data_IF_027745811394
#
_entry.id   IF_027745811394
#
_cell.length_a   1.000
_cell.length_b   1.000
_cell.length_c   1.000
_cell.angle_alpha   90.00
_cell.angle_beta   90.00
_cell.angle_gamma   90.00
#
_symmetry.space_group_name_H-M   'P 1'
#
loop_
_entity.id
_entity.type
_entity.pdbx_description
1 polymer ?
#
# COMPACT_ATOMS: atom_id res chain seq x y z
N UNK A 1 -4.28 9.69 19.17
CA UNK A 1 -5.12 8.34 18.92
C UNK A 1 -4.49 7.88 18.21
N UNK A 2 -4.75 6.58 18.54
CA UNK A 2 -3.98 5.31 17.67
C UNK A 2 -4.88 4.86 16.37
N UNK A 3 -4.50 4.71 15.15
CA UNK A 3 -4.53 4.53 13.93
C UNK A 3 -5.42 3.05 13.68
N UNK A 4 -6.59 3.58 13.03
CA UNK A 4 -7.24 1.85 13.21
C UNK A 4 -7.03 1.27 11.72
N UNK A 5 -7.08 0.05 11.60
CA UNK A 5 -6.31 -1.15 10.63
C UNK A 5 -7.96 -1.58 10.92
N UNK A 6 -8.65 -1.86 9.57
CA UNK A 6 -9.75 -2.67 9.21
C UNK A 6 -9.53 -4.04 8.67
N UNK A 7 -9.63 -4.78 8.61
CA UNK A 7 -9.37 -6.57 8.31
C UNK A 7 -11.08 -6.69 7.61
N UNK A 8 -11.16 -6.39 6.12
CA UNK A 8 -12.63 -6.95 5.55
C UNK A 8 -12.08 -8.48 4.92
N UNK A 9 -13.35 -9.03 5.47
CA UNK A 9 -13.09 -10.72 4.73
C UNK A 9 -14.26 -11.41 4.69
N UNK A 10 -14.26 -12.89 4.11
CA UNK A 10 -15.97 -13.60 5.01
C UNK A 10 -15.21 -14.19 5.98
N UNK A 11 -16.07 -14.94 6.87
CA UNK A 11 -15.75 -15.51 7.68
C UNK A 11 -15.56 -16.87 7.05
N UNK A 12 -14.59 -17.55 7.96
CA UNK A 12 -13.62 -18.69 7.07
C UNK A 12 -12.51 -18.38 6.28
N UNK A 13 -12.33 -17.19 5.87
CA UNK A 13 -11.36 -17.01 4.60
C UNK A 13 -10.05 -16.90 5.08
N UNK A 14 -9.96 -16.79 6.62
CA UNK A 14 -8.42 -16.93 7.44
C UNK A 14 -8.46 -15.55 8.02
N UNK A 15 -9.50 -14.55 8.02
CA UNK A 15 -9.02 -13.19 8.48
C UNK A 15 -8.53 -13.55 10.24
N UNK A 16 -8.97 -14.35 10.90
CA UNK A 16 -8.58 -14.39 12.33
C UNK A 16 -7.09 -15.11 12.10
N UNK A 17 -6.94 -15.39 11.73
CA UNK A 17 -4.73 -16.30 11.11
C UNK A 17 -4.26 -14.88 11.02
N UNK A 18 -5.29 -13.83 9.86
CA UNK A 18 -4.42 -12.71 9.68
C UNK A 18 -4.59 -11.50 11.00
N UNK A 19 -5.68 -11.78 11.74
CA UNK A 19 -5.49 -10.42 12.30
C UNK A 19 -4.32 -11.16 13.77
N UNK A 20 -4.58 -12.62 14.42
CA UNK A 20 -3.84 -12.80 14.93
C UNK A 20 -1.86 -12.42 14.57
N UNK A 21 -1.66 -13.17 13.48
CA UNK A 21 -0.50 -12.19 12.90
C UNK A 21 -0.02 -10.82 13.05
N UNK A 22 -0.85 -9.94 12.68
CA UNK A 22 -1.16 -8.26 12.95
C UNK A 22 -0.73 -8.58 14.52
N UNK A 23 -1.53 -8.72 15.36
CA UNK A 23 -1.34 -8.06 16.89
C UNK A 23 -0.19 -9.21 17.26
N UNK A 24 0.62 -10.01 16.78
CA UNK A 24 1.97 -9.81 17.19
C UNK A 24 3.04 -8.64 17.34
N UNK A 25 2.39 -7.84 16.65
CA UNK A 25 3.49 -6.74 16.55
C UNK A 25 3.36 -5.96 17.64
N UNK A 26 3.76 -5.27 18.55
CA UNK A 26 3.66 -4.57 20.21
C UNK A 26 3.37 -3.30 20.07
N UNK A 27 3.07 -2.94 18.73
CA UNK A 27 2.30 -1.51 18.38
C UNK A 27 0.97 -1.81 17.64
N UNK A 28 0.38 -3.12 17.70
CA UNK A 28 -1.05 -3.58 17.56
C UNK A 28 -1.26 -3.87 18.29
N UNK A 29 -2.87 -3.45 18.73
CA UNK A 29 -3.60 -3.95 19.50
C UNK A 29 -5.07 -4.81 18.89
N UNK A 30 -5.10 -6.03 19.35
CA UNK A 30 -6.08 -6.60 18.84
C UNK A 30 -7.76 -5.92 19.88
N UNK A 31 -8.48 -6.03 18.55
CA UNK A 31 -9.97 -5.55 19.15
C UNK A 31 -10.76 -6.88 18.55
N UNK A 32 -10.90 -7.69 17.96
CA UNK A 32 -10.98 -9.16 17.73
C UNK A 32 -12.38 -8.80 16.36
N UNK A 33 -13.86 -9.47 16.49
CA UNK A 33 -14.57 -9.07 15.79
C UNK A 33 -15.93 -8.30 16.36
N UNK A 34 -15.76 -6.91 15.97
CA UNK A 34 -16.41 -5.76 16.51
C UNK A 34 -17.75 -5.67 16.71
N UNK A 35 -18.30 -6.63 15.67
CA UNK A 35 -19.77 -7.13 14.72
C UNK A 35 -20.25 -8.26 14.86
N UNK A 36 -19.40 -9.18 15.69
CA UNK A 36 -20.48 -10.70 16.32
C UNK A 36 -21.02 -10.08 17.07
N UNK A 37 -22.52 -10.77 17.22
CA UNK A 37 -23.60 -10.56 18.12
C UNK A 37 -23.30 -11.68 18.99
N UNK A 38 -22.64 -12.72 18.80
CA UNK A 38 -22.09 -13.69 20.03
C UNK A 38 -20.99 -13.58 20.91
N UNK A 39 -19.76 -12.60 20.23
CA UNK A 39 -19.11 -11.44 20.73
C UNK A 39 -19.19 -10.73 22.19
N UNK A 40 -20.35 -9.86 21.54
CA UNK A 40 -21.09 -8.93 22.15
C UNK A 40 -22.74 -8.73 21.89
N UNK A 41 -23.38 -9.36 22.98
CA UNK A 41 -24.70 -9.24 22.42
C UNK A 41 -25.45 -7.16 22.31
N UNK A 42 -24.68 -6.45 22.80
CA UNK A 42 -25.04 -5.15 22.51
C UNK A 42 -24.84 -4.64 21.36
N UNK A 43 -24.16 -5.31 20.51
CA UNK A 43 -23.87 -4.99 18.88
C UNK A 43 -25.30 -4.53 18.59
N UNK A 44 -25.44 -3.35 17.85
CA UNK A 44 -26.97 -2.70 17.40
C UNK A 44 -27.31 -3.24 16.22
N UNK A 45 -28.15 -3.26 15.42
CA UNK A 45 -28.69 -3.94 14.86
C UNK A 45 -29.17 -2.98 13.81
N UNK A 46 -29.21 -1.19 13.90
CA UNK A 46 -29.43 -0.46 13.37
C UNK A 46 -28.53 0.51 13.00
N UNK A 47 -27.86 0.76 11.46
CA UNK A 47 -26.84 1.41 11.09
C UNK A 47 -26.33 2.55 11.85
N UNK A 48 -27.36 3.45 12.12
CA UNK A 48 -27.01 4.69 13.65
C UNK A 48 -26.29 4.29 14.14
N UNK A 49 -26.52 3.29 15.16
CA UNK A 49 -26.11 2.80 16.14
C UNK A 49 -25.15 1.87 16.41
N UNK A 50 -24.43 1.77 14.92
CA UNK A 50 -23.46 0.40 14.88
C UNK A 50 -21.63 1.61 14.96
N UNK A 51 -22.03 2.57 14.21
CA UNK A 51 -21.07 3.71 14.20
C UNK A 51 -20.67 4.20 15.38
N UNK A 52 -21.50 4.86 16.41
CA UNK A 52 -21.32 4.71 17.54
C UNK A 52 -20.81 3.79 18.54
N UNK A 53 -21.38 2.92 18.48
CA UNK A 53 -20.89 1.27 18.82
C UNK A 53 -19.30 1.06 18.62
N UNK A 54 -19.08 0.92 17.20
CA UNK A 54 -17.64 1.21 16.93
C UNK A 54 -16.65 1.92 17.43
N UNK A 55 -17.15 3.37 17.04
CA UNK A 55 -16.12 4.70 17.57
C UNK A 55 -15.86 3.77 19.23
N UNK A 56 -17.11 4.45 20.40
CA UNK A 56 -16.90 3.48 21.17
C UNK A 56 -16.11 3.10 21.83
N UNK A 57 -16.01 1.74 20.77
CA UNK A 57 -15.11 0.55 21.26
C UNK A 57 -13.86 0.65 20.70
N UNK A 58 -13.20 1.25 19.80
CA UNK A 58 -12.19 2.13 19.29
C UNK A 58 -11.51 2.97 19.85
N UNK A 59 -12.36 3.40 20.75
CA UNK A 59 -11.72 4.54 21.86
C UNK A 59 -11.20 3.94 23.39
N UNK A 60 -11.80 2.99 23.93
CA UNK A 60 -11.50 1.98 24.95
C UNK A 60 -10.36 1.01 24.34
N UNK A 61 -9.25 1.22 25.51
CA UNK A 61 -8.58 -0.09 25.29
C UNK A 61 -9.29 -1.23 26.16
N UNK A 62 -8.80 -2.46 25.20
CA UNK A 62 -9.53 -3.74 25.47
C UNK A 62 -9.40 -4.25 27.17
N UNK A 63 -10.50 -4.97 27.40
CA UNK A 63 -10.19 -5.20 28.84
C UNK A 63 -9.20 -5.51 29.33
N UNK A 64 -8.25 -6.57 28.73
CA UNK A 64 -6.89 -7.38 28.49
C UNK A 64 -5.54 -6.45 28.49
N UNK A 65 -6.06 -4.90 27.89
CA UNK A 65 -4.93 -4.07 27.50
C UNK A 65 -4.29 -3.28 28.98
N UNK A 66 -5.37 -3.56 29.87
CA UNK A 66 -4.89 -3.58 31.49
C UNK A 66 -3.55 -4.52 32.24
N UNK A 67 -3.08 -5.25 31.54
CA UNK A 67 -2.46 -6.77 31.64
C UNK A 67 -0.90 -5.99 30.75
N UNK A 68 -1.21 -5.37 29.61
CA UNK A 68 0.68 -5.44 28.96
C UNK A 68 0.77 -3.81 29.28
N UNK A 69 2.63 -3.95 30.45
CA UNK A 69 3.20 -2.96 30.62
C UNK A 69 3.63 -2.39 30.01
N UNK A 70 3.10 -1.27 29.89
CA UNK A 70 3.37 0.06 29.89
C UNK A 70 3.43 0.91 28.37
N UNK A 71 3.28 -0.21 27.25
CA UNK A 71 3.31 0.37 25.83
C UNK A 71 2.05 1.34 25.68
N UNK A 72 1.93 2.36 24.68
CA UNK A 72 0.61 2.66 24.12
C UNK A 72 0.82 2.04 22.88
N UNK A 73 -0.25 1.41 22.45
CA UNK A 73 -0.64 1.45 21.06
C UNK A 73 -0.55 1.91 20.36
N UNK A 74 0.35 2.51 18.95
CA UNK A 74 -0.33 2.84 18.07
C UNK A 74 -0.93 2.74 17.09
N UNK A 75 -1.25 1.24 17.00
CA UNK A 75 -2.96 0.76 16.01
C UNK A 75 -3.70 -0.14 16.68
N UNK A 76 -4.72 -0.09 16.35
CA UNK A 76 -6.05 -0.80 16.70
C UNK A 76 -6.49 -1.82 15.72
N UNK A 77 -6.48 -2.84 15.60
CA UNK A 77 -7.10 -3.93 14.00
C UNK A 77 -8.39 -4.41 14.64
N UNK A 78 -9.03 -4.31 13.85
CA UNK A 78 -10.26 -5.35 13.98
C UNK A 78 -11.04 -5.64 12.66
N UNK A 79 -11.40 -6.88 12.52
CA UNK A 79 -11.84 -7.13 11.72
C UNK A 79 -13.63 -7.01 11.26
N UNK A 80 -14.02 -7.13 10.16
CA UNK A 80 -15.68 -7.10 10.02
C UNK A 80 -15.96 -8.13 8.60
N UNK A 81 -16.86 -8.77 8.54
CA UNK A 81 -17.09 -9.38 7.49
C UNK A 81 -18.21 -9.14 6.54
N UNK A 82 -18.26 -9.17 5.18
CA UNK A 82 -18.91 -8.74 4.02
C UNK A 82 -20.81 -8.15 4.15
N UNK A 83 -20.89 -9.76 5.24
CA UNK A 83 -22.58 -10.56 5.36
C UNK A 83 -22.89 -9.62 6.03
N UNK A 84 -22.39 -8.93 7.35
CA UNK A 84 -22.64 -8.32 8.27
C UNK A 84 -23.12 -6.29 8.02
N UNK A 85 -22.79 -6.26 6.81
CA UNK A 85 -23.34 -4.90 6.40
C UNK A 85 -24.95 -4.95 6.06
N UNK A 86 -24.98 -6.53 5.18
CA UNK A 86 -26.45 -6.66 5.38
C UNK A 86 -27.41 -6.44 6.55
N UNK A 87 -26.93 -7.64 7.47
CA UNK A 87 -27.50 -7.67 8.66
C UNK A 87 -27.93 -6.36 9.83
N UNK A 88 -26.43 -5.59 9.51
CA UNK A 88 -26.48 -4.45 10.76
C UNK A 88 -26.83 -3.55 10.04
N UNK A 89 -27.35 -3.58 8.65
CA UNK A 89 -27.65 -2.28 7.34
C UNK A 89 -26.77 -0.85 7.80
N UNK A 90 -25.57 -1.24 7.52
CA UNK A 90 -23.92 0.48 7.76
C UNK A 90 -23.61 0.65 6.23
N UNK A 91 -23.24 1.35 5.81
CA UNK A 91 -22.53 1.88 4.86
C UNK A 91 -21.27 1.96 5.10
N UNK A 92 -20.13 1.17 4.33
CA UNK A 92 -18.71 0.82 4.23
C UNK A 92 -17.85 1.85 4.35
N UNK A 93 -18.54 3.65 2.82
CA UNK A 93 -17.93 4.69 3.35
C UNK A 93 -17.99 5.23 4.41
N UNK A 94 -19.34 5.13 5.05
CA UNK A 94 -19.19 5.95 6.13
C UNK A 94 -18.81 5.77 7.32
N UNK A 95 -19.01 4.23 7.53
CA UNK A 95 -18.07 3.31 8.63
C UNK A 95 -16.36 3.45 8.15
N UNK A 96 -16.04 3.62 7.22
CA UNK A 96 -14.24 3.66 7.00
C UNK A 96 -14.19 5.07 7.91
N UNK A 97 -14.82 6.22 7.41
CA UNK A 97 -14.58 7.23 7.32
C UNK A 97 -14.82 7.87 9.15
N UNK A 98 -15.69 7.34 9.78
CA UNK A 98 -16.46 7.22 10.72
C UNK A 98 -15.37 6.93 12.11
N UNK A 99 -15.18 5.93 11.83
CA UNK A 99 -14.28 4.92 12.89
C UNK A 99 -12.46 5.29 11.94
N UNK A 100 -12.42 6.52 11.39
CA UNK A 100 -10.94 6.73 11.12
C UNK A 100 -10.31 5.90 10.46
N UNK A 101 -10.50 4.85 9.95
CA UNK A 101 -9.52 3.46 9.40
C UNK A 101 -8.78 4.21 8.24
N UNK A 102 -7.96 4.09 8.83
CA UNK A 102 -6.02 4.21 7.65
C UNK A 102 -5.91 3.29 6.84
N UNK A 103 -5.84 1.95 7.42
CA UNK A 103 -5.61 0.98 6.60
C UNK A 103 -6.75 -0.15 6.47
N UNK A 104 -7.07 -0.61 5.52
CA UNK A 104 -7.96 -1.46 4.96
C UNK A 104 -6.72 -2.55 4.25
N UNK A 105 -6.85 -3.92 5.11
CA UNK A 105 -6.52 -5.46 4.57
C UNK A 105 -7.93 -6.18 4.21
N UNK A 106 -7.96 -6.68 2.83
CA UNK A 106 -8.48 -7.51 2.44
C UNK A 106 -8.27 -9.18 2.43
N UNK A 107 -9.33 -9.72 3.24
CA UNK A 107 -8.74 -11.32 3.01
C UNK A 107 -9.84 -12.02 2.42
N UNK A 108 -9.35 -12.93 1.82
CA UNK A 108 -10.38 -13.92 1.14
C UNK A 108 -9.43 -15.63 0.42
N UNK A 109 -10.07 -16.43 0.63
CA UNK A 109 -10.11 -17.56 -0.16
C UNK A 109 -10.57 -17.64 -1.85
N UNK A 110 -9.33 -18.50 -3.05
CA UNK A 110 -9.46 -18.26 -4.17
C UNK A 110 -10.87 -19.36 -4.32
N UNK A 111 -10.56 -20.23 -3.81
CA UNK A 111 -11.88 -21.15 -4.27
C UNK A 111 -13.09 -21.10 -3.05
N UNK A 112 -14.23 -20.34 -3.76
CA UNK A 112 -15.41 -19.90 -2.67
C UNK A 112 -16.09 -20.66 -1.84
N UNK A 113 -16.30 -21.58 -3.04
CA UNK A 113 -16.74 -23.15 -2.28
C UNK A 113 -15.95 -24.10 -0.73
N UNK A 114 -14.98 -23.83 -0.93
CA UNK A 114 -14.32 -24.25 0.23
C UNK A 114 -14.94 -23.68 1.71
N UNK A 115 -14.95 -22.32 1.17
CA UNK A 115 -15.33 -21.42 2.24
C UNK A 115 -16.74 -21.05 2.82
N UNK A 116 -17.82 -20.98 1.62
CA UNK A 116 -19.08 -21.64 2.01
C UNK A 116 -19.06 -22.88 2.94
N UNK A 117 -18.42 -23.87 2.83
CA UNK A 117 -18.55 -25.21 2.76
C UNK A 117 -17.78 -25.06 4.54
N UNK A 118 -16.98 -24.63 4.64
CA UNK A 118 -15.81 -24.25 5.55
C UNK A 118 -17.17 -23.55 7.00
N UNK A 119 -18.03 -22.38 6.52
CA UNK A 119 -18.79 -21.84 7.47
C UNK A 119 -19.79 -22.64 7.75
N UNK A 120 -20.94 -23.29 6.89
CA UNK A 120 -21.77 -24.42 6.90
C UNK A 120 -21.26 -25.83 8.43
N UNK A 121 -19.79 -26.23 8.41
CA UNK A 121 -19.63 -27.12 8.67
C UNK A 121 -19.32 -26.23 10.30
N UNK A 122 -18.77 -25.29 10.42
CA UNK A 122 -18.40 -24.55 11.45
C UNK A 122 -20.14 -24.20 12.27
N UNK A 123 -21.11 -23.91 11.63
CA UNK A 123 -22.61 -23.65 12.09
C UNK A 123 -23.02 -25.01 12.55
N UNK A 124 -22.78 -26.16 11.85
CA UNK A 124 -23.42 -27.43 13.14
C UNK A 124 -22.33 -27.89 14.12
N UNK A 125 -20.69 -27.97 14.02
CA UNK A 125 -20.36 -28.04 15.22
C UNK A 125 -19.59 -27.39 16.10
N UNK A 126 -20.42 -25.70 15.96
CA UNK A 126 -20.28 -25.06 16.92
C UNK A 126 -18.56 -25.27 16.87
N UNK A 127 -17.61 -25.08 15.68
CA UNK A 127 -16.32 -25.00 16.11
C UNK A 127 -15.88 -24.23 15.27
N UNK A 128 -15.81 -22.71 15.67
CA UNK A 128 -15.10 -21.76 14.83
C UNK A 128 -13.75 -21.21 14.91
N UNK A 129 -13.10 -21.61 15.93
CA UNK A 129 -11.82 -21.48 16.27
C UNK A 129 -10.88 -23.05 16.69
N UNK A 130 -9.52 -23.17 17.06
CA UNK A 130 -8.79 -24.07 17.84
C UNK A 130 -7.70 -23.91 17.51
N UNK A 131 -6.76 -24.13 18.66
CA UNK A 131 -5.15 -23.74 18.49
C UNK A 131 -4.78 -25.18 18.59
N UNK A 132 -5.38 -26.04 18.37
CA UNK A 132 -4.76 -28.03 18.35
C UNK A 132 -5.63 -27.85 17.00
N UNK A 133 -4.72 -28.58 16.22
CA UNK A 133 -4.67 -29.61 15.00
C UNK A 133 -5.11 -30.85 15.51
N UNK A 134 -6.39 -30.71 14.28
CA UNK A 134 -7.39 -31.69 14.26
C UNK A 134 -7.40 -32.68 12.87
N UNK A 135 -7.76 -33.98 12.75
CA UNK A 135 -7.90 -34.83 11.66
C UNK A 135 -8.86 -35.08 11.89
N UNK A 136 -10.14 -34.48 12.12
CA UNK A 136 -11.61 -34.70 12.05
C UNK A 136 -11.74 -34.60 11.25
N UNK A 137 -12.90 -35.39 10.06
CA UNK A 137 -13.38 -34.81 8.82
C UNK A 137 -15.20 -34.84 8.90
N UNK A 138 -15.63 -33.92 9.38
CA UNK A 138 -17.18 -33.37 9.01
C UNK A 138 -17.20 -33.43 7.66
N UNK A 139 -18.38 -33.94 7.16
CA UNK A 139 -18.96 -33.44 5.72
C UNK A 139 -20.33 -33.12 5.82
N UNK A 140 -20.66 -32.59 4.69
CA UNK A 140 -21.70 -31.50 5.26
C UNK A 140 -22.79 -31.88 3.84
N UNK A 141 -24.64 -31.98 3.82
CA UNK A 141 -24.79 -32.32 2.23
C UNK A 141 -25.51 -31.06 1.74
N UNK A 142 -25.05 -30.38 0.53
CA UNK A 142 -25.11 -28.88 -0.29
C UNK A 142 -26.28 -29.01 -0.94
N UNK A 143 -27.52 -28.33 -1.46
CA UNK A 143 -27.92 -28.49 -2.74
C UNK A 143 -27.41 -27.64 -3.60
N UNK A 144 -27.79 -27.54 -4.77
CA UNK A 144 -27.63 -26.73 -5.85
C UNK A 144 -28.01 -25.28 -5.41
N UNK A 145 -29.57 -25.06 -4.80
CA UNK A 145 -29.46 -24.03 -5.13
C UNK A 145 -29.02 -22.95 -3.87
N UNK A 146 -28.84 -23.91 -2.81
CA UNK A 146 -27.89 -22.85 -1.74
C UNK A 146 -26.92 -22.51 -2.20
N UNK A 147 -25.67 -23.40 -2.78
CA UNK A 147 -24.58 -23.31 -2.99
C UNK A 147 -24.58 -21.88 -4.91
N UNK A 148 -25.41 -22.07 -5.40
CA UNK A 148 -25.77 -20.90 -6.38
C UNK A 148 -26.19 -19.68 -5.70
N UNK A 149 -27.19 -19.54 -4.81
CA UNK A 149 -27.38 -18.17 -4.00
C UNK A 149 -26.54 -17.53 -2.68
N UNK A 150 -25.77 -18.51 -2.13
CA UNK A 150 -24.19 -18.04 -1.66
C UNK A 150 -23.51 -17.81 -2.39
N UNK A 151 -22.76 -18.32 -3.54
CA UNK A 151 -22.42 -17.44 -3.91
C UNK A 151 -22.28 -16.51 -4.69
N UNK A 152 -23.79 -16.14 -4.89
CA UNK A 152 -23.91 -14.54 -5.42
C UNK A 152 -23.94 -13.85 -4.39
N UNK A 153 -24.64 -14.06 -3.37
CA UNK A 153 -24.65 -13.33 -2.14
C UNK A 153 -23.12 -12.83 -1.95
N UNK A 154 -21.86 -13.96 -2.14
CA UNK A 154 -20.67 -13.06 -1.63
C UNK A 154 -20.37 -12.27 -2.42
N UNK A 155 -20.41 -12.64 -3.97
CA UNK A 155 -19.84 -11.88 -5.25
C UNK A 155 -20.81 -10.11 -4.53
N UNK A 156 -21.96 -10.19 -4.44
CA UNK A 156 -22.43 -9.15 -4.24
C UNK A 156 -22.18 -8.24 -3.13
N UNK A 157 -21.87 -9.12 -1.98
CA UNK A 157 -21.74 -8.82 -0.70
C UNK A 157 -19.97 -7.67 -0.91
N UNK A 158 -19.52 -8.63 -1.65
CA UNK A 158 -18.09 -8.15 -2.50
C UNK A 158 -17.78 -6.73 -2.67
N UNK A 159 -18.82 -6.57 -3.86
CA UNK A 159 -19.28 -5.29 -4.72
C UNK A 159 -19.74 -4.74 -4.11
N UNK A 160 -20.47 -4.44 -3.26
CA UNK A 160 -20.85 -3.55 -2.35
C UNK A 160 -19.89 -2.73 -1.39
N UNK A 161 -18.68 -3.88 -0.98
CA UNK A 161 -17.82 -3.12 -0.54
C UNK A 161 -16.87 -2.31 -1.27
N UNK A 162 -17.07 -2.49 -2.51
CA UNK A 162 -15.82 -1.90 -3.69
C UNK A 162 -16.70 -0.92 -3.95
N UNK A 163 -17.66 -0.53 -4.52
CA UNK A 163 -18.87 0.44 -4.68
C UNK A 163 -18.92 1.47 -4.01
N UNK A 164 -18.90 1.56 -2.57
CA UNK A 164 -18.43 2.03 -1.93
C UNK A 164 -17.12 2.16 -1.23
N UNK A 165 -16.18 1.71 -2.07
CA UNK A 165 -14.92 2.12 -1.46
C UNK A 165 -14.13 3.58 -1.35
N UNK A 166 -13.64 4.34 -0.13
CA UNK A 166 -12.86 5.31 -0.47
C UNK A 166 -11.37 5.27 -0.85
N UNK A 167 -11.89 6.33 -2.40
CA UNK A 167 -10.41 6.38 -2.92
C UNK A 167 -9.28 6.53 -2.21
N UNK A 168 -9.48 7.65 -0.87
CA UNK A 168 -8.14 7.95 -0.30
C UNK A 168 -7.49 6.58 0.39
N UNK A 169 -8.12 5.76 0.44
CA UNK A 169 -7.18 4.77 1.22
C UNK A 169 -7.11 3.13 -0.32
N UNK A 170 -5.62 2.58 -0.18
CA UNK A 170 -5.34 1.51 -0.69
C UNK A 170 -5.43 0.40 0.50
N UNK A 171 -5.72 -1.04 -0.61
CA UNK A 171 -6.58 -1.75 0.06
C UNK A 171 -4.70 -2.38 0.01
N UNK A 172 -5.23 -3.24 0.96
CA UNK A 172 -3.79 -4.62 1.30
C UNK A 172 -4.45 -5.22 0.97
N UNK A 173 -4.16 -6.41 -0.27
CA UNK A 173 -4.97 -7.79 -0.20
C UNK A 173 -3.79 -9.38 -0.16
N UNK A 174 -4.63 -9.72 0.83
CA UNK A 174 -3.86 -11.11 1.13
C UNK A 174 -4.93 -12.57 0.59
N UNK A 175 -4.40 -13.06 -0.43
CA UNK A 175 -4.92 -14.03 -0.73
C UNK A 175 -4.78 -15.23 0.38
N UNK A 176 -5.42 -15.87 1.14
CA UNK A 176 -5.05 -16.92 2.02
C UNK A 176 -4.31 -17.71 1.62
N UNK A 177 -4.65 -18.44 0.49
CA UNK A 177 -3.67 -19.49 0.30
C UNK A 177 -2.13 -19.72 0.05
N UNK A 178 -1.82 -18.00 -0.55
CA UNK A 178 -0.73 -17.24 -0.30
C UNK A 178 0.10 -17.23 0.86
N UNK A 179 -0.63 -17.25 1.82
CA UNK A 179 0.05 -16.88 3.18
C UNK A 179 0.24 -18.51 3.57
N UNK A 180 -0.61 -19.36 3.17
CA UNK A 180 -0.31 -20.55 3.92
C UNK A 180 0.07 -22.14 3.35
N UNK A 181 -0.52 -21.74 1.79
CA UNK A 181 0.01 -22.89 1.41
C UNK A 181 0.97 -24.00 1.07
N UNK A 182 1.86 -23.26 1.38
CA UNK A 182 2.94 -24.65 1.51
C UNK A 182 3.31 -25.28 2.83
N UNK A 183 2.73 -24.91 3.55
CA UNK A 183 2.60 -25.48 5.60
C UNK A 183 2.36 -26.98 5.42
N UNK A 184 2.69 -27.77 4.80
CA UNK A 184 2.47 -29.46 5.47
C UNK A 184 3.20 -30.17 6.88
N UNK A 185 3.81 -28.37 7.20
CA UNK A 185 3.96 -28.70 9.18
C UNK A 185 3.95 -27.15 9.33
N UNK A 186 4.03 -26.44 10.36
CA UNK A 186 4.06 -25.49 11.15
C UNK A 186 5.48 -24.85 11.05
N UNK A 187 5.76 -24.26 9.81
CA UNK A 187 6.82 -23.36 9.28
C UNK A 187 6.50 -21.72 9.82
N UNK A 188 6.25 -21.29 10.78
CA UNK A 188 6.24 -19.85 11.41
C UNK A 188 7.02 -18.90 10.59
N UNK A 189 7.96 -19.70 10.59
CA UNK A 189 9.21 -18.56 9.70
C UNK A 189 8.85 -18.18 8.24
N UNK A 190 8.31 -19.02 7.54
CA UNK A 190 7.68 -18.70 6.50
C UNK A 190 6.55 -17.73 6.37
N UNK A 191 5.96 -17.74 7.27
CA UNK A 191 4.46 -17.27 7.36
C UNK A 191 5.19 -16.03 7.58
N UNK A 192 6.07 -15.64 8.65
CA UNK A 192 6.53 -14.17 9.02
C UNK A 192 7.03 -13.55 8.04
N UNK A 193 7.72 -14.30 7.38
CA UNK A 193 8.74 -13.60 6.09
C UNK A 193 7.50 -13.00 5.05
N UNK A 194 6.68 -14.00 4.63
CA UNK A 194 5.33 -13.38 3.98
C UNK A 194 4.68 -12.53 4.48
N UNK A 195 4.30 -12.26 5.84
CA UNK A 195 3.74 -11.04 6.72
C UNK A 195 4.39 -9.85 7.03
N UNK A 196 5.98 -9.80 6.93
CA UNK A 196 6.78 -8.70 6.77
C UNK A 196 6.08 -7.58 5.73
N UNK A 197 6.20 -8.01 4.36
CA UNK A 197 5.15 -6.98 3.41
C UNK A 197 4.30 -6.28 4.26
N UNK A 198 3.16 -7.33 4.24
CA UNK A 198 2.29 -6.59 5.26
C UNK A 198 2.38 -4.99 6.22
N UNK A 199 3.16 -5.47 7.28
CA UNK A 199 4.14 -4.82 7.73
C UNK A 199 4.69 -3.49 7.36
N UNK A 200 4.93 -3.83 6.06
CA UNK A 200 5.94 -2.34 5.16
C UNK A 200 4.35 -1.61 4.77
N UNK A 201 3.42 -2.15 3.78
CA UNK A 201 2.51 -1.78 3.26
C UNK A 201 1.80 -1.11 4.36
N UNK A 202 1.70 -1.56 5.64
CA UNK A 202 0.76 -0.79 6.78
C UNK A 202 1.80 0.32 6.86
N UNK A 203 3.26 0.03 6.62
CA UNK A 203 3.91 1.38 6.78
C UNK A 203 4.86 1.12 8.46
N UNK A 204 4.69 0.47 8.93
CA UNK A 204 5.46 -0.10 10.26
C UNK A 204 6.71 -1.10 10.19
N UNK A 205 7.50 -1.06 11.07
CA UNK A 205 8.40 -1.73 10.87
C UNK A 205 8.40 -2.98 10.99
N UNK A 206 9.33 -4.04 10.51
CA UNK A 206 9.21 -5.57 10.51
C UNK A 206 9.01 -6.01 11.86
N UNK A 207 8.73 -6.95 12.28
CA UNK A 207 9.06 -7.93 13.42
C UNK A 207 9.09 -9.21 13.63
N UNK A 208 10.15 -9.66 14.23
CA UNK A 208 11.00 -10.39 14.35
C UNK A 208 10.25 -12.10 14.74
N UNK A 209 9.37 -11.98 15.52
CA UNK A 209 8.56 -12.57 16.44
C UNK A 209 6.55 -12.59 15.61
N UNK A 210 6.61 -13.28 14.45
CA UNK A 210 5.13 -13.12 13.94
C UNK A 210 4.81 -14.42 14.12
N UNK A 211 3.76 -14.64 14.79
CA UNK A 211 2.93 -16.01 15.74
C UNK A 211 1.54 -16.18 14.93
N UNK A 212 1.19 -17.37 14.19
CA UNK A 212 -0.48 -17.41 14.60
C UNK A 212 -0.85 -19.21 15.20
N UNK A 213 -1.58 -18.73 16.04
CA UNK A 213 -1.64 -19.45 16.92
C UNK A 213 -3.12 -20.85 16.11
N UNK A 214 -3.83 -20.10 15.77
CA UNK A 214 -5.04 -20.89 15.10
C UNK A 214 -4.56 -21.87 13.91
N UNK A 215 -5.48 -22.90 13.54
CA UNK A 215 -4.86 -23.94 12.71
C UNK A 215 -6.71 -24.24 11.83
N UNK A 216 -6.25 -24.36 10.90
CA UNK A 216 -6.88 -24.77 9.90
C UNK A 216 -8.26 -26.14 10.20
N UNK A 217 -9.12 -26.03 10.37
CA UNK A 217 -10.19 -26.50 11.20
C UNK A 217 -10.76 -27.57 9.92
N UNK A 218 -11.03 -28.56 9.77
CA UNK A 218 -11.36 -29.65 8.79
C UNK A 218 -10.28 -29.59 7.83
N UNK A 219 -9.03 -30.15 7.72
CA UNK A 219 -8.06 -29.83 6.45
C UNK A 219 -8.46 -30.78 5.47
N UNK A 220 -9.02 -31.41 5.22
CA UNK A 220 -9.76 -31.99 4.29
C UNK A 220 -9.77 -31.63 2.53
N UNK A 221 -9.59 -32.73 1.67
CA UNK A 221 -9.79 -31.98 0.75
C UNK A 221 -11.57 -31.90 0.40
N UNK A 222 -11.89 -30.43 -0.74
CA UNK A 222 -13.39 -30.12 -0.31
C UNK A 222 -14.50 -31.51 -0.85
N UNK A 223 -13.87 -32.54 -1.60
CA UNK A 223 -14.81 -33.31 -2.27
C UNK A 223 -15.30 -34.63 -1.28
N UNK A 224 -14.13 -34.31 0.12
CA UNK A 224 -14.70 -35.28 1.40
C UNK A 224 -15.20 -34.42 2.51
N UNK A 225 -15.08 -33.16 2.02
CA UNK A 225 -16.28 -32.49 2.71
C UNK A 225 -17.95 -32.00 2.33
N UNK A 226 -18.35 -32.38 1.43
CA UNK A 226 -19.75 -32.71 0.57
C UNK A 226 -19.90 -33.66 0.28
N UNK A 227 -20.63 -34.72 0.83
CA UNK A 227 -21.75 -35.94 0.87
C UNK A 227 -21.68 -36.48 -0.42
N UNK A 228 -22.52 -35.13 -1.22
CA UNK A 228 -22.92 -35.25 -2.67
C UNK A 228 -22.25 -34.39 -3.56
N UNK A 229 -20.75 -34.33 -3.65
CA UNK A 229 -19.69 -33.50 -4.01
C UNK A 229 -20.44 -33.43 -5.62
N UNK A 230 -20.38 -34.93 -5.77
CA UNK A 230 -20.24 -35.90 -7.44
C UNK A 230 -21.77 -35.51 -8.24
N UNK A 231 -22.34 -34.98 -7.04
CA UNK A 231 -23.54 -34.60 -7.97
C UNK A 231 -24.15 -33.08 -8.31
N UNK A 232 -22.83 -32.62 -7.86
CA UNK A 232 -22.95 -31.28 -8.09
C UNK A 232 -22.41 -30.27 -9.39
N UNK A 233 -23.35 -29.73 -10.01
CA UNK A 233 -22.58 -28.93 -11.09
C UNK A 233 -20.91 -28.63 -11.01
N UNK A 234 -20.43 -28.97 -11.91
CA UNK A 234 -18.94 -28.95 -12.54
C UNK A 234 -18.91 -27.32 -12.17
N UNK A 235 -19.39 -26.68 -13.25
CA UNK A 235 -19.25 -25.14 -12.92
C UNK A 235 -19.30 -24.43 -11.33
N UNK A 236 -20.08 -24.78 -10.42
CA UNK A 236 -20.78 -23.98 -9.58
C UNK A 236 -19.33 -24.79 -8.58
N UNK A 237 -18.41 -25.92 -8.58
CA UNK A 237 -17.68 -26.64 -8.14
C UNK A 237 -16.21 -25.88 -7.72
N UNK A 238 -16.12 -25.56 -8.86
CA UNK A 238 -15.00 -24.81 -9.11
C UNK A 238 -15.14 -23.35 -9.32
N UNK A 239 -15.98 -22.87 -8.79
CA UNK A 239 -16.06 -21.47 -8.89
C UNK A 239 -14.95 -20.62 -7.65
N UNK A 240 -14.66 -20.13 -8.47
CA UNK A 240 -13.29 -19.01 -7.58
C UNK A 240 -13.47 -17.58 -7.68
N UNK A 241 -13.05 -16.93 -7.28
CA UNK A 241 -13.00 -15.32 -6.94
C UNK A 241 -11.25 -14.61 -7.47
N UNK A 242 -11.55 -13.44 -7.72
CA UNK A 242 -10.72 -12.68 -7.65
C UNK A 242 -10.58 -11.71 -7.55
N UNK A 243 -10.53 -11.29 -5.92
CA UNK A 243 -11.34 -9.73 -5.41
C UNK A 243 -10.28 -8.92 -5.58
N UNK A 244 -8.92 -8.90 -5.84
CA UNK A 244 -8.44 -7.61 -6.72
C UNK A 244 -8.83 -7.31 -7.78
N UNK A 245 -8.48 -7.69 -9.17
CA UNK A 245 -9.35 -7.93 -10.33
C UNK A 245 -10.89 -7.40 -10.24
N UNK A 246 -11.62 -8.08 -9.58
CA UNK A 246 -12.85 -6.90 -9.31
C UNK A 246 -12.72 -5.66 -8.26
N UNK A 247 -12.19 -5.95 -7.72
CA UNK A 247 -11.97 -4.21 -6.98
C UNK A 247 -11.36 -3.56 -8.65
N UNK A 248 -10.54 -3.74 -8.99
CA UNK A 248 -9.84 -3.07 -10.25
C UNK A 248 -11.24 -2.58 -11.23
N UNK A 249 -12.22 -3.45 -11.53
CA UNK A 249 -13.07 -3.42 -12.60
C UNK A 249 -13.78 -2.50 -11.94
N UNK A 250 -14.58 -2.21 -10.77
CA UNK A 250 -15.37 -1.57 -10.11
C UNK A 250 -15.18 -0.32 -10.55
N UNK A 251 -13.64 -0.01 -9.50
CA UNK A 251 -13.07 1.59 -9.24
C UNK A 251 -12.86 2.10 -10.69
N UNK A 252 -11.97 1.31 -11.85
CA UNK A 252 -11.99 1.70 -13.12
C UNK A 252 -13.45 2.17 -13.65
N UNK A 253 -14.56 1.23 -13.88
CA UNK A 253 -15.65 1.69 -14.01
C UNK A 253 -16.42 2.97 -13.05
N UNK A 254 -16.26 3.26 -12.14
CA UNK A 254 -16.34 3.87 -11.72
C UNK A 254 -16.19 5.58 -11.49
N UNK A 255 -14.72 5.61 -11.85
CA UNK A 255 -14.01 6.77 -12.34
C UNK A 255 -13.82 6.85 -13.71
N UNK A 256 -14.03 6.35 -14.33
CA UNK A 256 -13.71 5.97 -15.98
C UNK A 256 -12.36 5.76 -15.63
N UNK A 257 -11.80 5.18 -15.22
CA UNK A 257 -9.96 5.42 -15.31
C UNK A 257 -9.40 4.10 -15.82
N UNK A 258 -8.22 4.09 -16.61
CA UNK A 258 -7.93 3.06 -17.41
C UNK A 258 -7.40 1.68 -15.65
N UNK A 259 -7.40 0.61 -16.36
CA UNK A 259 -7.70 -0.43 -15.11
C UNK A 259 -5.78 -0.22 -14.61
N UNK A 260 -4.62 0.47 -15.29
CA UNK A 260 -3.56 0.13 -14.94
C UNK A 260 -3.32 1.38 -14.27
N UNK A 261 -4.03 2.65 -14.12
CA UNK A 261 -3.87 3.42 -13.44
C UNK A 261 -4.96 3.09 -11.93
N UNK A 262 -5.99 2.36 -11.92
CA UNK A 262 -6.24 1.81 -10.75
C UNK A 262 -5.32 1.12 -10.06
N UNK A 263 -4.81 0.33 -11.13
CA UNK A 263 -3.50 -0.60 -9.75
C UNK A 263 -2.53 0.45 -9.32
N UNK A 264 -2.31 1.00 -9.45
CA UNK A 264 -1.21 2.56 -9.51
C UNK A 264 -2.16 3.91 -8.38
N UNK A 265 -2.57 3.62 -7.67
CA UNK A 265 -3.55 4.79 -7.54
C UNK A 265 -3.66 5.32 -6.23
N UNK A 266 -1.96 4.71 -5.53
CA UNK A 266 -1.38 6.10 -4.86
C UNK A 266 -0.24 5.58 -5.07
N UNK A 267 0.62 6.69 -5.44
CA UNK A 267 2.21 7.02 -5.37
C UNK A 267 2.56 6.06 -4.52
N UNK A 268 3.91 5.33 -4.62
CA UNK A 268 4.24 4.33 -3.56
C UNK A 268 4.81 5.11 -2.46
N UNK A 269 3.75 4.66 -1.46
CA UNK A 269 4.18 5.28 -0.05
C UNK A 269 5.93 6.00 0.38
N UNK A 270 6.29 7.38 0.34
CA UNK A 270 7.58 7.42 0.02
C UNK A 270 7.60 6.64 1.60
N UNK A 271 9.13 5.93 0.88
CA UNK A 271 10.07 4.76 2.10
C UNK A 271 10.13 5.55 3.00
N UNK A 272 9.70 4.92 4.36
CA UNK A 272 10.21 5.56 5.70
C UNK A 272 11.41 6.19 5.56
N UNK A 273 11.90 7.22 6.03
CA UNK A 273 13.09 7.86 6.13
C UNK A 273 13.88 6.71 7.09
N UNK A 274 15.01 6.64 6.84
CA UNK A 274 15.82 5.94 7.65
C UNK A 274 15.99 6.87 8.94
N UNK A 275 16.31 5.70 9.99
CA UNK A 275 16.89 6.91 11.28
C UNK A 275 18.14 7.79 10.97
N UNK A 276 17.88 9.22 10.15
CA UNK A 276 18.73 10.22 9.78
C UNK A 276 18.25 10.50 8.75
N UNK A 277 17.12 10.30 8.07
CA UNK A 277 16.60 11.40 7.01
C UNK A 277 16.89 10.90 5.78
N UNK A 278 16.16 11.30 4.74
CA UNK A 278 16.37 11.17 3.14
C UNK A 278 17.21 12.30 3.07
N UNK A 279 18.56 12.60 2.40
CA UNK A 279 19.39 13.73 2.08
C UNK A 279 19.32 13.50 0.47
N UNK A 280 18.32 14.39 -0.30
CA UNK A 280 18.51 14.64 -1.78
C UNK A 280 18.94 16.05 -1.88
N UNK A 281 19.89 16.15 -2.70
CA UNK A 281 20.69 17.31 -3.20
C UNK A 281 20.06 17.97 -4.33
N UNK A 282 19.46 19.02 -4.13
CA UNK A 282 18.52 20.03 -5.32
C UNK A 282 19.51 19.68 -6.59
N UNK A 283 20.88 19.54 -6.76
CA UNK A 283 21.90 20.19 -7.80
C UNK A 283 23.01 18.99 -7.27
N UNK A 284 23.83 18.23 -8.21
CA UNK A 284 24.98 17.57 -7.94
C UNK A 284 25.70 17.58 -9.44
N UNK A 285 27.34 17.84 -9.49
CA UNK A 285 28.26 18.41 -10.45
C UNK A 285 28.06 16.72 -11.22
N UNK A 286 27.97 17.03 -12.18
CA UNK A 286 28.43 15.80 -13.21
C UNK A 286 29.83 15.74 -13.91
N UNK A 287 30.44 15.35 -13.02
CA UNK A 287 31.89 14.70 -13.13
C UNK A 287 32.82 13.24 -14.44
N UNK A 288 32.28 13.43 -15.15
CA UNK A 288 32.88 12.47 -15.97
C UNK A 288 34.45 12.10 -16.09
N UNK A 289 34.87 10.85 -16.38
CA UNK A 289 36.44 10.48 -16.13
C UNK A 289 37.29 11.39 -17.22
N UNK A 290 36.88 12.01 -18.14
CA UNK A 290 37.62 12.77 -19.04
C UNK A 290 37.73 14.21 -18.39
N UNK A 291 37.31 14.40 -17.07
CA UNK A 291 38.14 15.96 -16.73
C UNK A 291 39.08 15.72 -15.92
N UNK A 292 38.61 14.34 -15.21
CA UNK A 292 39.80 14.76 -14.37
C UNK A 292 41.32 13.91 -15.45
N UNK A 293 41.18 13.80 -16.71
CA UNK A 293 42.21 13.30 -17.87
C UNK A 293 42.86 14.51 -18.13
N UNK A 294 41.91 15.53 -18.23
CA UNK A 294 41.91 16.99 -19.07
C UNK A 294 42.73 17.93 -17.94
N UNK A 295 42.53 18.16 -16.68
CA UNK A 295 42.99 18.32 -15.35
C UNK A 295 44.53 18.42 -15.64
N UNK A 296 44.63 16.65 -15.43
CA UNK A 296 45.51 16.21 -14.67
C UNK A 296 47.15 16.89 -16.14
N UNK A 297 46.48 16.79 -17.36
CA UNK A 297 47.13 16.83 -18.49
C UNK A 297 47.78 18.59 -18.16
N UNK A 298 46.77 19.25 -18.19
CA UNK A 298 47.15 21.04 -17.49
C UNK A 298 47.52 20.85 -16.70
N UNK A 299 47.43 19.96 -15.75
CA UNK A 299 49.02 20.66 -14.67
C UNK A 299 50.37 19.95 -14.79
N UNK A 300 49.98 18.68 -15.61
CA UNK A 300 51.17 17.86 -16.03
C UNK A 300 52.17 19.03 -17.05
N UNK A 301 51.93 19.81 -18.06
CA UNK A 301 52.10 20.44 -19.10
C UNK A 301 52.27 21.88 -18.63
N UNK A 302 52.20 22.00 -17.89
CA UNK A 302 51.91 23.67 -16.63
C UNK A 302 51.15 24.61 -17.77
N UNK A 303 50.65 24.10 -18.72
CA UNK A 303 49.36 25.35 -19.14
C UNK A 303 48.18 25.31 -18.43
N UNK A 304 48.33 25.84 -17.74
CA UNK A 304 47.16 26.50 -16.26
C UNK A 304 46.72 27.83 -16.39
N UNK A 305 47.16 28.79 -17.30
CA UNK A 305 46.77 29.92 -17.59
C UNK A 305 45.65 30.35 -18.45
N UNK A 306 45.10 31.51 -18.43
CA UNK A 306 44.08 31.73 -19.73
C UNK A 306 44.94 31.80 -20.63
N UNK A 307 45.72 31.48 -21.04
CA UNK A 307 46.66 32.29 -22.32
C UNK A 307 47.17 30.09 -22.35
N UNK A 308 46.84 28.95 -22.26
CA UNK A 308 46.81 27.82 -22.47
C UNK A 308 45.94 27.58 -24.03
N UNK A 309 46.07 26.76 -24.26
CA UNK A 309 45.04 26.04 -25.80
C UNK A 309 44.02 25.93 -24.85
N UNK A 310 43.44 25.35 -23.55
CA UNK A 310 42.16 24.87 -23.24
C UNK A 310 40.84 25.68 -23.87
N UNK A 311 40.97 27.22 -23.63
CA UNK A 311 40.31 28.26 -23.54
C UNK A 311 39.96 27.97 -25.09
N UNK A 312 40.80 27.63 -25.93
CA UNK A 312 40.74 27.96 -27.47
C UNK A 312 40.22 26.61 -28.17
N UNK A 313 40.51 25.38 -27.31
CA UNK A 313 39.88 24.11 -27.63
C UNK A 313 38.40 24.18 -27.42
N UNK A 314 38.13 24.65 -26.29
CA UNK A 314 36.71 24.94 -25.79
C UNK A 314 35.64 25.63 -26.66
N UNK A 315 36.39 26.96 -27.13
CA UNK A 315 35.73 27.87 -27.56
C UNK A 315 35.56 27.20 -29.18
N UNK A 316 35.85 26.28 -29.88
CA UNK A 316 35.70 25.59 -30.67
C UNK A 316 35.08 24.54 -31.17
N UNK A 317 34.87 23.67 -30.16
CA UNK A 317 33.74 22.73 -29.68
C UNK A 317 32.26 23.71 -29.34
N UNK A 318 32.37 24.89 -28.92
CA UNK A 318 31.19 25.10 -28.57
C UNK A 318 30.97 26.19 -30.30
N UNK A 319 31.36 26.57 -30.75
CA UNK A 319 31.35 27.23 -32.44
C UNK A 319 30.67 25.90 -32.89
N UNK A 320 31.33 24.70 -32.80
CA UNK A 320 30.90 23.81 -33.33
C UNK A 320 29.41 22.86 -32.86
N UNK A 321 29.00 22.87 -31.97
CA UNK A 321 28.16 22.17 -30.97
C UNK A 321 26.72 23.20 -30.80
N UNK A 322 27.17 24.62 -31.11
CA UNK A 322 25.68 25.40 -30.81
C UNK A 322 26.00 26.18 -32.60
N UNK A 323 26.53 25.49 -33.74
CA UNK A 323 26.85 26.34 -34.89
C UNK A 323 26.82 27.84 -34.63
N UNK A 324 27.38 28.49 -34.12
CA UNK A 324 28.18 29.74 -34.10
C UNK A 324 29.61 30.15 -34.72
N UNK A 325 29.61 31.32 -35.60
CA UNK A 325 30.75 31.69 -35.87
C UNK A 325 32.09 31.87 -35.03
N UNK A 326 31.28 32.75 -33.70
CA UNK A 326 32.12 32.54 -32.64
C UNK A 326 31.48 31.81 -31.20
N UNK A 327 32.75 31.89 -30.03
CA UNK A 327 32.20 31.28 -28.66
C UNK A 327 33.61 31.84 -27.82
N UNK A 328 33.20 32.67 -26.71
CA UNK A 328 34.48 33.13 -26.01
C UNK A 328 34.03 32.88 -24.97
N UNK A 329 34.65 31.60 -24.15
CA UNK A 329 34.20 31.26 -23.25
C UNK A 329 35.21 32.25 -21.71
N UNK A 330 34.37 32.74 -20.89
CA UNK A 330 34.73 33.60 -19.78
C UNK A 330 34.75 32.93 -18.17
N UNK A 331 35.36 33.42 -17.07
CA UNK A 331 35.44 33.24 -16.27
C UNK A 331 33.91 32.32 -14.97
N UNK A 332 32.53 33.46 -15.92
CA UNK A 332 31.59 32.79 -15.10
C UNK A 332 30.30 33.81 -16.19
N UNK A 333 29.35 33.38 -15.85
CA UNK A 333 28.28 34.21 -16.61
C UNK A 333 28.05 35.29 -16.46
N UNK A 334 28.27 36.24 -15.27
CA UNK A 334 28.04 37.29 -14.78
C UNK A 334 29.08 38.31 -16.10
N UNK A 335 30.29 37.84 -15.57
CA UNK A 335 31.70 38.61 -17.06
C UNK A 335 30.70 38.34 -18.71
N UNK A 336 30.69 37.03 -18.73
CA UNK A 336 29.74 36.66 -20.37
C UNK A 336 28.77 38.19 -20.53
N UNK A 337 27.73 38.21 -19.65
CA UNK A 337 27.05 38.96 -19.86
C UNK A 337 27.54 40.36 -20.29
N UNK A 338 28.24 40.83 -19.57
CA UNK A 338 28.86 42.28 -18.96
C UNK A 338 29.50 42.64 -20.33
N UNK A 339 30.67 41.26 -20.73
CA UNK A 339 31.21 41.23 -21.92
C UNK A 339 30.50 41.56 -23.56
N UNK A 340 29.24 41.32 -23.33
CA UNK A 340 28.15 40.91 -24.76
C UNK A 340 27.69 42.22 -24.83
N UNK A 341 27.08 43.07 -23.66
CA UNK A 341 26.89 44.39 -23.27
C UNK A 341 27.60 45.31 -24.11
N UNK A 342 28.85 45.17 -23.08
CA UNK A 342 29.98 46.46 -24.14
C UNK A 342 30.23 46.06 -25.32
N UNK A 343 30.29 44.76 -25.83
CA UNK A 343 30.66 44.86 -27.54
C UNK A 343 29.71 44.62 -28.41
N UNK A 344 28.01 45.12 -27.56
CA UNK A 344 26.95 45.47 -28.18
C UNK A 344 27.46 47.22 -28.41
N UNK A 345 27.75 48.13 -27.84
CA UNK A 345 27.89 48.88 -27.65
C UNK A 345 26.82 50.20 -26.52
N UNK A 346 26.46 49.01 -25.76
CA UNK A 346 25.48 49.46 -24.81
C UNK A 346 26.01 50.48 -24.21
N UNK A 347 25.68 51.41 -23.43
CA UNK A 347 26.03 52.43 -22.69
C UNK A 347 25.36 52.81 -22.07
N UNK A 348 25.87 53.91 -20.54
CA UNK A 348 24.87 55.15 -19.73
C UNK A 348 23.64 55.36 -20.46
N UNK A 349 22.68 55.31 -20.42
CA UNK A 349 21.44 55.66 -20.46
C UNK A 349 20.71 54.91 -21.56
N UNK A 350 21.81 53.73 -22.10
CA UNK A 350 20.77 52.97 -22.98
C UNK A 350 19.84 52.52 -22.07
N UNK A 351 18.68 51.44 -22.37
CA UNK A 351 17.36 50.74 -22.29
C UNK A 351 17.57 49.65 -22.37
N UNK A 352 17.74 48.29 -21.75
CA UNK A 352 17.82 46.91 -21.36
C UNK A 352 16.92 46.05 -21.47
N UNK A 353 15.89 45.61 -22.39
CA UNK A 353 14.77 44.82 -21.62
C UNK A 353 15.12 43.49 -21.14
N UNK A 354 14.60 43.27 -19.72
CA UNK A 354 15.00 41.93 -19.04
C UNK A 354 13.31 41.45 -18.11
N UNK A 355 13.63 40.11 -18.24
CA UNK A 355 12.47 39.54 -17.52
C UNK A 355 12.35 39.91 -16.09
N UNK A 356 11.43 40.04 -15.32
CA UNK A 356 11.28 40.21 -13.81
C UNK A 356 11.63 39.50 -13.02
N UNK A 357 11.43 38.02 -13.40
CA UNK A 357 11.99 36.91 -13.27
C UNK A 357 13.51 35.96 -13.11
N UNK A 358 14.54 36.58 -12.77
CA UNK A 358 15.59 35.99 -13.64
C UNK A 358 16.59 35.93 -12.56
N UNK A 359 17.30 35.12 -12.67
CA UNK A 359 19.02 35.58 -11.46
C UNK A 359 19.30 37.02 -11.77
N UNK A 360 19.84 37.26 -10.55
CA UNK A 360 20.17 39.00 -10.40
C UNK A 360 21.38 39.11 -10.80
N UNK A 361 22.46 38.24 -11.42
CA UNK A 361 23.44 38.79 -12.60
C UNK A 361 22.64 39.25 -13.82
N UNK A 362 21.43 39.14 -14.28
CA UNK A 362 21.12 39.50 -15.07
C UNK A 362 21.13 41.47 -15.50
N UNK A 363 20.15 42.01 -14.58
CA UNK A 363 20.10 43.11 -14.38
C UNK A 363 21.18 44.33 -13.59
N UNK A 364 22.16 43.04 -13.03
CA UNK A 364 23.51 43.98 -12.49
C UNK A 364 24.46 43.65 -13.66
N UNK A 365 24.67 42.58 -14.79
CA UNK A 365 25.00 43.23 -15.68
C UNK A 365 24.94 44.53 -16.43
N UNK A 366 23.33 44.60 -16.92
CA UNK A 366 23.16 45.89 -17.35
C UNK A 366 23.26 47.21 -16.45
N UNK A 367 23.10 47.33 -15.69
CA UNK A 367 23.53 48.12 -14.28
C UNK A 367 25.13 48.37 -14.25
N UNK A 368 25.99 47.61 -14.65
CA UNK A 368 27.48 47.75 -14.44
C UNK A 368 28.16 48.67 -15.82
N UNK A 369 27.11 48.27 -16.88
CA UNK A 369 27.31 49.10 -18.24
C UNK A 369 27.37 50.66 -18.09
#
# INVERSE_FOLDING_TARGET
MPKNILVISRQRSGSTAVLELLCSHPKIQNFGELLNPNEDPNVPKDGEGIYDYLNKKLSQPPELASLSNGWPSEYCAFKIHIHEKDEQNFKWDYLIRYCKVETIIVVWRKEIVETIVSVEIARITDEWYSMKETSKIHSVSITEDFLKSSINSDLKNWADVFESWPIEIRPIFIQYEELFSDSNSSNNAIIAERFQKVFQEIGIEGHEFVECYSKKQNPAPIDQKIKNWFTLPKELREQKINVPAMFEEIISKKFGLPKEIVTSMVPDREPLPPCGGFKYRVAEPFIPKEVFNNVNDALKTGNISSASSWPKELSNKLCSFFDSQVAIPCANGFIALVLALQSSNISQNDEVIIPSLTMIAVPNAVKFN
#
